data_IF_411496359660
#
_entry.id   IF_411496359660
#
_cell.length_a   1.000
_cell.length_b   1.000
_cell.length_c   1.000
_cell.angle_alpha   90.00
_cell.angle_beta   90.00
_cell.angle_gamma   90.00
#
_symmetry.space_group_name_H-M   'P 1'
#
loop_
_entity.id
_entity.type
_entity.pdbx_description
1 polymer ?
#
# COMPACT_ATOMS: atom_id res chain seq x y z
N UNK A 1 -12.69 7.17 19.94
CA UNK A 1 -11.83 6.35 18.40
C UNK A 1 -12.23 5.23 18.81
N UNK A 2 -12.30 4.05 18.21
CA UNK A 2 -12.55 2.54 18.11
C UNK A 2 -10.67 2.27 18.38
N UNK A 3 -10.43 1.14 19.04
CA UNK A 3 -9.30 0.94 19.90
C UNK A 3 -8.93 -0.31 18.04
N UNK A 4 -8.11 0.15 17.38
CA UNK A 4 -7.53 -0.37 16.43
C UNK A 4 -7.19 -2.30 16.91
N UNK A 5 -6.66 -2.29 18.30
CA UNK A 5 -6.59 -3.47 18.85
C UNK A 5 -7.43 -4.17 18.84
N UNK A 6 -8.58 -3.87 19.52
CA UNK A 6 -9.62 -4.54 19.78
C UNK A 6 -10.47 -4.84 18.46
N UNK A 7 -10.35 -4.66 17.36
CA UNK A 7 -11.04 -4.63 16.46
C UNK A 7 -9.91 -5.28 15.62
N UNK A 8 -8.71 -5.89 16.07
CA UNK A 8 -8.25 -7.02 15.34
C UNK A 8 -8.43 -8.44 15.95
N UNK A 9 -8.31 -7.91 17.34
CA UNK A 9 -8.44 -9.52 18.26
C UNK A 9 -10.02 -9.79 18.31
N UNK A 10 -11.03 -8.92 17.67
CA UNK A 10 -12.78 -9.22 17.39
C UNK A 10 -12.23 -9.97 16.06
N UNK A 11 -11.74 -9.48 14.57
CA UNK A 11 -11.66 -9.70 13.71
C UNK A 11 -10.96 -11.75 13.61
N UNK A 12 -10.32 -11.54 14.42
CA UNK A 12 -9.38 -12.81 14.73
C UNK A 12 -9.96 -14.02 15.34
N UNK A 13 -11.15 -13.42 15.87
CA UNK A 13 -12.17 -14.58 16.96
C UNK A 13 -13.43 -14.82 15.49
N UNK A 14 -13.63 -13.99 14.75
CA UNK A 14 -14.51 -14.77 13.31
C UNK A 14 -14.23 -14.79 12.28
N UNK A 15 -12.79 -14.82 12.02
CA UNK A 15 -12.47 -14.79 10.50
C UNK A 15 -12.39 -16.45 10.19
N UNK A 16 -12.72 -17.00 11.06
CA UNK A 16 -13.09 -18.94 10.75
C UNK A 16 -14.50 -18.95 10.77
N UNK A 17 -15.30 -18.33 11.37
CA UNK A 17 -16.74 -18.53 11.23
C UNK A 17 -17.57 -17.48 10.39
N UNK A 18 -16.82 -16.20 9.81
CA UNK A 18 -17.68 -15.59 9.25
C UNK A 18 -16.52 -14.52 8.62
N UNK A 19 -16.07 -14.62 7.00
CA UNK A 19 -14.80 -14.10 6.83
C UNK A 19 -15.14 -12.77 6.27
N UNK A 20 -16.52 -12.52 5.48
CA UNK A 20 -16.99 -11.12 5.45
C UNK A 20 -16.81 -10.19 6.13
N UNK A 21 -17.48 -10.82 7.80
CA UNK A 21 -17.56 -9.93 8.80
C UNK A 21 -16.01 -9.64 9.21
N UNK A 22 -15.23 -10.56 9.26
CA UNK A 22 -14.04 -10.73 9.57
C UNK A 22 -13.37 -9.20 8.74
N UNK A 23 -13.50 -9.52 7.22
CA UNK A 23 -12.83 -8.78 6.55
C UNK A 23 -13.49 -7.29 6.60
N UNK A 24 -14.51 -6.91 7.15
CA UNK A 24 -14.82 -5.64 7.31
C UNK A 24 -14.73 -4.90 8.35
N UNK A 25 -14.32 -6.04 9.23
CA UNK A 25 -13.79 -5.80 10.63
C UNK A 25 -12.04 -5.14 10.56
N UNK A 26 -11.80 -5.82 9.83
CA UNK A 26 -10.02 -5.32 9.86
C UNK A 26 -9.70 -4.29 8.86
N UNK A 27 -11.29 -3.89 7.85
CA UNK A 27 -11.04 -2.52 7.08
C UNK A 27 -10.66 -1.48 8.51
N UNK A 28 -11.90 -1.76 9.43
CA UNK A 28 -12.07 -0.82 10.47
C UNK A 28 -10.82 -0.84 11.26
N UNK A 29 -10.20 -1.37 11.54
CA UNK A 29 -9.30 -1.43 12.32
C UNK A 29 -7.86 -0.80 11.56
N UNK A 30 -7.70 -0.91 10.22
CA UNK A 30 -6.90 -0.32 9.09
C UNK A 30 -6.83 1.76 9.19
N UNK A 31 -8.52 2.11 9.16
CA UNK A 31 -9.10 3.21 9.54
C UNK A 31 -9.03 3.82 10.94
N UNK A 32 -8.74 2.99 12.08
CA UNK A 32 -8.72 3.00 13.20
C UNK A 32 -7.16 3.58 13.26
N UNK A 33 -6.51 2.72 13.23
CA UNK A 33 -5.03 2.59 13.12
C UNK A 33 -4.17 3.98 12.84
N UNK A 34 -4.64 4.04 11.10
CA UNK A 34 -4.13 5.55 10.55
C UNK A 34 -4.37 6.60 11.19
N UNK A 35 -5.77 6.78 11.71
CA UNK A 35 -6.40 8.23 12.18
C UNK A 35 -5.57 8.05 13.31
N UNK A 36 -4.80 7.22 14.59
CA UNK A 36 -4.07 7.21 15.41
C UNK A 36 -2.69 7.71 14.94
N UNK A 37 -2.30 7.39 14.05
CA UNK A 37 -0.82 7.42 13.10
C UNK A 37 -1.16 9.22 13.13
N UNK A 38 -2.05 9.86 12.46
CA UNK A 38 -2.25 11.14 11.97
C UNK A 38 -2.31 11.62 13.03
N UNK A 39 -2.94 11.45 13.90
CA UNK A 39 -2.49 12.12 15.49
C UNK A 39 -1.49 12.86 15.99
N UNK A 40 -0.41 11.24 15.66
CA UNK A 40 0.85 11.50 16.42
C UNK A 40 1.76 12.26 15.30
N UNK A 41 1.24 12.30 13.93
CA UNK A 41 2.30 12.95 13.36
C UNK A 41 2.40 14.64 13.39
N UNK A 42 1.53 15.38 14.39
CA UNK A 42 2.23 16.19 14.65
C UNK A 42 3.85 16.46 15.63
N UNK A 43 4.11 15.14 15.91
CA UNK A 43 5.73 15.07 16.40
C UNK A 43 6.77 14.87 15.50
N UNK A 44 8.14 16.16 15.24
CA UNK A 44 8.87 15.74 14.09
C UNK A 44 9.38 14.50 13.95
N UNK A 45 9.72 13.82 15.22
CA UNK A 45 10.49 12.61 14.99
C UNK A 45 9.55 11.44 14.70
N UNK A 46 8.02 11.65 15.17
CA UNK A 46 7.30 10.50 14.45
C UNK A 46 7.02 11.07 12.77
N UNK A 47 6.89 12.11 12.66
CA UNK A 47 6.99 12.55 10.79
C UNK A 47 8.20 12.17 10.02
N UNK A 48 9.27 12.27 10.66
CA UNK A 48 10.92 11.72 10.00
C UNK A 48 11.03 10.67 10.15
N UNK A 49 9.91 9.51 10.57
CA UNK A 49 10.04 8.09 10.69
C UNK A 49 9.06 7.99 9.69
N UNK A 50 8.02 8.33 9.18
CA UNK A 50 7.03 7.80 8.57
C UNK A 50 7.75 8.31 6.81
N UNK A 51 8.41 9.42 7.17
CA UNK A 51 8.93 10.12 6.30
C UNK A 51 9.69 8.55 5.34
N UNK A 52 10.78 8.39 6.38
CA UNK A 52 11.56 7.00 6.02
C UNK A 52 11.35 5.88 5.63
N UNK A 53 9.87 5.64 6.00
CA UNK A 53 9.28 4.13 5.64
C UNK A 53 9.11 4.04 4.14
N UNK A 54 8.61 5.35 4.21
CA UNK A 54 7.91 5.75 2.55
C UNK A 54 8.59 5.61 1.62
N UNK A 55 10.37 6.10 1.82
CA UNK A 55 11.57 6.42 0.95
C UNK A 55 11.69 4.81 1.21
N UNK A 56 11.68 3.78 1.92
CA UNK A 56 12.03 2.80 2.10
C UNK A 56 11.54 2.20 0.84
N UNK A 57 10.00 2.04 1.41
CA UNK A 57 9.23 1.44 0.41
C UNK A 57 9.52 1.72 -0.89
N UNK A 58 8.84 3.05 -1.47
CA UNK A 58 9.39 3.30 -2.71
C UNK A 58 10.49 2.81 -3.82
N UNK A 59 12.21 2.78 -2.73
CA UNK A 59 13.45 2.33 -3.07
C UNK A 59 13.29 0.70 -2.99
N UNK A 60 12.48 -0.03 -2.26
CA UNK A 60 11.99 -1.49 -2.52
C UNK A 60 11.52 -1.71 -3.67
N UNK A 61 10.24 -0.85 -3.77
CA UNK A 61 9.69 -1.09 -5.08
C UNK A 61 10.38 -1.65 -6.08
N UNK A 62 10.86 -0.29 -6.28
CA UNK A 62 11.75 0.15 -7.39
C UNK A 62 13.44 -1.24 -7.81
N UNK A 63 13.43 -1.19 -6.53
CA UNK A 63 14.44 -2.60 -6.41
C UNK A 63 13.88 -4.02 -7.24
N UNK A 64 12.58 -4.03 -6.65
CA UNK A 64 11.59 -4.88 -7.47
C UNK A 64 11.66 -5.20 -8.95
N UNK A 65 11.59 -3.49 -9.56
CA UNK A 65 10.94 -3.32 -10.91
C UNK A 65 12.32 -3.41 -11.72
N UNK A 66 13.02 -3.12 -11.16
CA UNK A 66 14.64 -3.02 -11.83
C UNK A 66 15.34 -4.72 -12.09
N UNK A 67 15.18 -4.98 -10.99
CA UNK A 67 15.24 -6.69 -11.41
C UNK A 67 14.71 -7.29 -12.00
N UNK A 68 13.23 -7.27 -11.89
CA UNK A 68 12.68 -7.86 -12.88
C UNK A 68 12.85 -7.67 -14.38
N UNK A 69 13.46 -6.03 -14.89
CA UNK A 69 14.10 -6.04 -15.82
C UNK A 69 15.00 -6.17 -16.41
N UNK A 70 16.05 -6.57 -15.11
CA UNK A 70 17.08 -6.87 -15.53
C UNK A 70 17.02 -8.67 -15.86
N UNK A 71 16.33 -9.07 -14.81
CA UNK A 71 15.75 -11.18 -15.32
C UNK A 71 14.98 -11.21 -16.40
N UNK A 72 15.01 -10.17 -17.18
CA UNK A 72 14.16 -10.27 -18.42
C UNK A 72 12.75 -11.37 -18.82
N UNK A 73 12.34 -11.91 -17.69
CA UNK A 73 11.15 -13.08 -17.38
C UNK A 73 9.99 -12.75 -18.71
N UNK A 74 9.61 -13.98 -19.00
CA UNK A 74 8.75 -13.99 -20.12
C UNK A 74 7.52 -13.28 -19.45
N UNK A 75 6.73 -12.02 -20.21
CA UNK A 75 5.87 -11.39 -19.64
C UNK A 75 4.36 -12.57 -19.44
N UNK A 76 3.91 -12.27 -18.90
CA UNK A 76 2.92 -12.88 -18.23
C UNK A 76 3.11 -14.54 -17.44
N UNK A 77 4.30 -14.73 -17.69
CA UNK A 77 5.01 -16.13 -17.07
C UNK A 77 5.10 -15.37 -15.32
N UNK A 78 5.24 -16.74 -14.84
CA UNK A 78 5.04 -17.19 -13.18
C UNK A 78 6.27 -16.14 -12.75
N UNK A 79 7.81 -16.07 -13.10
CA UNK A 79 8.08 -15.19 -12.50
C UNK A 79 7.83 -13.45 -12.59
N UNK A 80 7.68 -13.39 -13.63
CA UNK A 80 7.18 -11.69 -14.53
C UNK A 80 5.90 -11.87 -13.29
N UNK A 81 5.10 -12.20 -13.04
CA UNK A 81 3.81 -12.11 -12.71
C UNK A 81 4.06 -11.92 -11.12
N UNK A 82 4.94 -12.86 -10.71
CA UNK A 82 5.40 -12.95 -8.79
C UNK A 82 5.93 -11.56 -8.87
N UNK A 83 6.97 -11.18 -9.55
CA UNK A 83 7.94 -9.52 -9.45
C UNK A 83 6.65 -8.46 -9.54
N UNK A 84 5.97 -8.58 -10.58
CA UNK A 84 4.92 -7.18 -11.51
C UNK A 84 3.87 -8.07 -9.45
N UNK A 85 3.40 -9.02 -9.05
CA UNK A 85 2.58 -8.60 -7.80
C UNK A 85 3.42 -7.94 -6.37
N UNK A 86 4.51 -8.94 -6.14
CA UNK A 86 5.37 -8.03 -5.54
C UNK A 86 5.41 -6.69 -5.67
N UNK A 87 5.68 -6.00 -6.77
CA UNK A 87 5.69 -4.17 -6.68
C UNK A 87 4.57 -4.09 -6.40
N UNK A 88 3.68 -4.54 -7.12
CA UNK A 88 2.22 -3.96 -6.53
C UNK A 88 1.70 -4.22 -5.70
N UNK A 89 1.66 -5.03 -4.82
CA UNK A 89 1.85 -5.06 -3.23
C UNK A 89 2.34 -4.07 -2.66
N UNK A 90 3.24 -3.83 -2.85
CA UNK A 90 3.72 -2.57 -2.30
C UNK A 90 3.73 -1.46 -2.31
N UNK A 91 3.39 -1.00 -3.69
CA UNK A 91 2.59 0.14 -3.81
C UNK A 91 1.14 0.60 -3.36
N UNK A 92 0.37 -0.89 -3.48
CA UNK A 92 -0.65 -0.30 -2.66
C UNK A 92 -0.82 -0.29 -1.39
N UNK A 93 0.59 -0.83 -0.98
CA UNK A 93 0.90 -0.31 1.07
C UNK A 93 1.29 1.22 0.86
N UNK A 94 1.80 1.51 -0.13
CA UNK A 94 1.98 3.71 -0.12
C UNK A 94 0.71 3.71 -0.19
N UNK A 95 0.25 3.49 -1.23
CA UNK A 95 -0.90 4.51 -1.98
C UNK A 95 -2.22 4.46 -1.14
N UNK A 96 -2.36 3.18 -0.78
CA UNK A 96 -3.86 2.95 0.22
C UNK A 96 -3.78 2.83 1.32
N UNK A 97 -2.66 3.06 2.40
CA UNK A 97 -1.99 2.96 3.34
C UNK A 97 -1.68 4.42 4.29
N UNK A 98 -0.30 4.52 3.27
CA UNK A 98 0.39 5.58 4.07
C UNK A 98 -0.37 6.59 3.30
N UNK A 99 -0.37 7.01 2.12
CA UNK A 99 -0.84 8.23 1.24
C UNK A 99 -2.06 8.75 2.35
N UNK A 100 -2.76 7.89 2.93
CA UNK A 100 -3.96 8.64 3.82
C UNK A 100 -2.89 9.68 5.18
N UNK A 101 -1.75 9.58 5.33
CA UNK A 101 -1.22 10.12 6.32
C UNK A 101 -0.61 11.64 5.48
N UNK A 102 -1.19 12.77 5.97
CA UNK A 102 -1.03 13.97 5.63
C UNK A 102 0.13 14.88 6.65
N UNK A 103 1.07 15.64 6.00
CA UNK A 103 1.63 16.61 6.58
C UNK A 103 1.08 17.83 6.63
N UNK A 104 0.12 17.67 7.81
CA UNK A 104 -0.33 19.18 7.50
C UNK A 104 0.65 19.96 8.11
N UNK A 105 1.03 19.90 8.76
CA UNK A 105 2.30 21.07 9.52
C UNK A 105 3.45 21.80 8.15
N UNK A 106 3.71 20.90 6.98
CA UNK A 106 4.67 21.02 6.20
C UNK A 106 6.13 20.97 6.45
N UNK A 107 6.17 20.07 7.71
CA UNK A 107 7.66 19.80 8.04
C UNK A 107 8.41 18.65 7.67
N UNK A 108 7.74 17.92 6.63
CA UNK A 108 8.28 16.74 5.73
C UNK A 108 8.02 16.98 4.49
N UNK A 109 8.71 15.72 3.47
CA UNK A 109 8.26 15.49 2.07
C UNK A 109 7.29 14.99 1.60
N UNK A 110 6.70 14.61 2.41
CA UNK A 110 5.41 13.55 2.41
C UNK A 110 4.47 13.88 1.38
N UNK A 111 4.17 14.76 1.08
CA UNK A 111 3.14 15.31 -0.03
C UNK A 111 3.79 15.09 -1.09
N UNK A 112 5.18 15.27 -1.68
CA UNK A 112 6.05 15.09 -2.52
C UNK A 112 6.14 14.03 -3.37
N UNK A 113 6.69 12.53 -1.95
CA UNK A 113 6.75 11.35 -2.06
C UNK A 113 5.31 10.74 -2.78
N UNK A 114 4.25 11.22 -2.00
CA UNK A 114 2.56 10.69 -2.29
C UNK A 114 2.58 10.96 -4.31
N UNK A 115 2.97 12.57 -4.38
CA UNK A 115 2.89 12.81 -5.97
C UNK A 115 3.49 11.22 -6.73
N UNK A 116 4.49 11.25 -6.42
CA UNK A 116 5.88 10.24 -6.77
C UNK A 116 5.47 9.04 -6.47
N UNK A 117 4.79 8.30 -5.53
CA UNK A 117 4.22 7.04 -5.46
C UNK A 117 3.28 6.37 -6.37
N UNK A 118 2.42 7.71 -6.47
CA UNK A 118 1.08 7.60 -8.03
C UNK A 118 1.64 7.23 -9.32
N UNK A 119 2.67 8.22 -9.45
CA UNK A 119 3.70 7.72 -10.47
C UNK A 119 3.89 6.34 -10.68
N UNK A 120 4.77 6.54 -9.97
CA UNK A 120 5.04 4.50 -9.35
C UNK A 120 4.22 3.59 -10.05
N UNK A 121 3.28 3.95 -9.15
CA UNK A 121 2.02 2.63 -9.27
C UNK A 121 1.03 2.86 -10.14
N UNK A 122 1.03 3.69 -10.97
CA UNK A 122 0.67 3.74 -12.56
C UNK A 122 1.38 2.77 -13.43
N UNK A 123 2.96 3.00 -13.41
CA UNK A 123 4.10 2.31 -13.90
C UNK A 123 4.18 1.18 -13.68
N UNK A 124 3.52 0.27 -12.01
CA UNK A 124 3.49 -0.97 -11.94
C UNK A 124 1.91 -1.92 -12.35
N UNK A 125 1.24 -0.59 -12.34
CA UNK A 125 -0.30 -1.08 -13.10
C UNK A 125 0.05 -1.95 -14.16
N UNK A 126 0.99 -1.26 -15.24
CA UNK A 126 1.22 -1.55 -16.33
C UNK A 126 1.82 -3.17 -16.58
N UNK A 127 2.26 -3.36 -15.65
CA UNK A 127 2.99 -4.60 -15.10
C UNK A 127 2.00 -5.67 -15.02
N UNK A 128 1.66 -4.94 -13.87
CA UNK A 128 0.42 -6.22 -13.41
C UNK A 128 -0.70 -6.39 -14.09
N UNK A 129 -1.08 -5.58 -15.48
CA UNK A 129 -2.13 -5.84 -16.45
C UNK A 129 -1.28 -6.83 -17.30
N UNK A 130 -0.44 -6.69 -17.49
CA UNK A 130 0.93 -7.64 -18.76
C UNK A 130 0.95 -8.93 -18.18
N UNK A 131 0.99 -9.25 -16.92
CA UNK A 131 1.38 -10.31 -16.02
C UNK A 131 -0.15 -11.28 -15.98
N UNK A 132 -1.18 -10.81 -17.20
CA UNK A 132 -2.75 -11.63 -16.87
C UNK A 132 -3.74 -11.79 -15.55
N UNK A 133 -3.40 -10.92 -14.70
CA UNK A 133 -3.82 -10.75 -13.21
C UNK A 133 -5.62 -11.05 -13.55
N UNK A 134 -6.42 -12.14 -12.82
CA UNK A 134 -7.04 -12.39 -12.53
C UNK A 134 -8.10 -11.41 -11.61
N UNK A 135 -7.25 -10.99 -10.86
CA UNK A 135 -8.16 -10.39 -9.55
C UNK A 135 -7.56 -8.43 -9.91
N UNK A 136 -9.28 -8.33 -10.00
CA UNK A 136 -9.01 -6.28 -9.49
C UNK A 136 -7.79 -5.65 -9.10
N UNK A 137 -7.66 -4.95 -10.02
CA UNK A 137 -6.37 -3.49 -9.59
C UNK A 137 -6.81 -2.81 -8.96
N UNK A 138 -6.23 -2.04 -8.52
CA UNK A 138 -6.76 -0.78 -8.25
C UNK A 138 -5.79 0.53 -8.95
N UNK A 139 -6.53 1.77 -8.69
CA UNK A 139 -5.68 2.85 -9.24
C UNK A 139 -4.93 3.30 -8.31
N UNK A 140 -4.27 4.47 -8.31
CA UNK A 140 -3.17 5.03 -6.84
C UNK A 140 -3.90 5.52 -6.10
N UNK A 141 -5.32 5.91 -6.64
CA UNK A 141 -6.43 6.66 -5.01
C UNK A 141 -7.55 5.14 -4.92
N UNK A 142 -7.01 4.09 -4.65
CA UNK A 142 -7.73 2.86 -4.33
C UNK A 142 -9.06 3.01 -5.11
N UNK A 143 -9.15 3.30 -6.25
CA UNK A 143 -10.58 3.05 -7.46
C UNK A 143 -10.18 1.98 -7.52
N UNK A 144 -11.25 1.09 -8.35
CA UNK A 144 -11.35 -0.61 -8.63
C UNK A 144 -10.86 0.13 -10.40
N UNK A 145 -10.10 -0.32 -11.27
CA UNK A 145 -10.18 -0.28 -12.32
C UNK A 145 -10.69 -0.91 -13.23
N UNK A 146 -11.84 -0.63 -13.78
CA UNK A 146 -12.69 -1.42 -14.47
C UNK A 146 -11.68 -1.29 -16.03
N UNK A 147 -11.88 -2.81 -17.01
CA UNK A 147 -10.75 -2.59 -17.83
C UNK A 147 -11.85 -1.87 -19.45
#
# INVERSE_FOLDING_TARGET
MEDWKQLIDQAMQIETSNTIEAHATYGKAVQAALAQSQMLLGDLEAAQIIESIYGALVAYSQQVMLRMKAEDPEIGGVDHAFRAGQAYGVSCVLNHLIDQLTDVAGITALGVLDDFSDTLHEEIIVQGRAAGLTVEMLDAKGEILFD
#
